data_IF_976495346002
#
_entry.id   IF_976495346002
#
_cell.length_a   1.000
_cell.length_b   1.000
_cell.length_c   1.000
_cell.angle_alpha   90.00
_cell.angle_beta   90.00
_cell.angle_gamma   90.00
#
_symmetry.space_group_name_H-M   'P 1'
#
loop_
_entity.id
_entity.type
_entity.pdbx_description
1 polymer ?
#
# COMPACT_ATOMS: atom_id res chain seq x y z
N UNK A 1 14.61 -18.88 15.98
CA UNK A 1 13.68 -16.92 15.65
C UNK A 1 13.15 -17.08 14.03
N UNK A 2 12.10 -16.83 13.52
CA UNK A 2 11.29 -16.61 12.41
C UNK A 2 11.91 -15.30 11.95
N UNK A 3 12.75 -15.12 11.17
CA UNK A 3 13.02 -13.67 10.48
C UNK A 3 12.34 -13.34 9.27
N UNK A 4 11.39 -14.17 9.29
CA UNK A 4 10.76 -14.18 7.84
C UNK A 4 8.88 -14.21 8.62
N UNK A 5 7.99 -13.65 7.18
CA UNK A 5 7.02 -13.35 7.60
C UNK A 5 5.85 -13.78 6.19
N UNK A 6 4.91 -14.23 6.11
CA UNK A 6 3.67 -14.77 5.39
C UNK A 6 3.17 -13.77 4.51
N UNK A 7 3.40 -13.44 3.30
CA UNK A 7 2.79 -12.23 2.35
C UNK A 7 1.69 -12.60 2.35
N UNK A 8 0.62 -11.42 2.92
CA UNK A 8 -0.89 -11.52 2.83
C UNK A 8 -1.45 -12.12 1.27
N UNK A 9 -0.79 -11.41 0.26
CA UNK A 9 -1.34 -11.58 -0.98
C UNK A 9 -0.66 -13.08 -2.01
N UNK A 10 0.05 -13.25 -1.97
CA UNK A 10 1.12 -14.31 -2.36
C UNK A 10 1.10 -15.68 -1.34
N UNK A 11 0.70 -15.26 -0.34
CA UNK A 11 1.23 -16.65 0.86
C UNK A 11 2.41 -16.89 1.01
N UNK A 12 3.41 -16.80 0.23
CA UNK A 12 4.85 -17.24 0.51
C UNK A 12 5.81 -16.59 1.86
N UNK A 13 6.60 -17.06 2.38
CA UNK A 13 7.27 -16.71 3.07
C UNK A 13 8.32 -16.23 2.40
N UNK A 14 8.78 -14.77 3.23
CA UNK A 14 9.40 -13.82 2.28
C UNK A 14 10.37 -12.74 3.98
N UNK A 15 11.60 -12.31 3.61
CA UNK A 15 12.42 -12.19 4.47
C UNK A 15 11.36 -10.90 5.21
N UNK A 16 12.06 -10.57 6.76
CA UNK A 16 11.23 -9.43 7.48
C UNK A 16 11.84 -8.18 6.98
N UNK A 17 13.06 -8.34 6.28
CA UNK A 17 13.40 -7.00 5.86
C UNK A 17 12.97 -6.52 4.84
N UNK A 18 12.47 -7.16 3.54
CA UNK A 18 11.15 -6.63 2.67
C UNK A 18 9.93 -6.79 2.76
N UNK A 19 9.82 -6.27 4.23
CA UNK A 19 8.09 -6.84 4.57
C UNK A 19 7.52 -5.18 4.51
N UNK A 20 6.21 -5.21 3.45
CA UNK A 20 5.63 -3.64 3.08
C UNK A 20 4.33 -3.84 3.72
N UNK A 21 4.23 -2.97 4.64
CA UNK A 21 3.14 -3.05 5.29
C UNK A 21 1.65 -1.92 4.59
N UNK A 22 0.51 -2.43 4.54
CA UNK A 22 -0.25 -1.47 3.85
C UNK A 22 -1.54 -2.18 4.53
N UNK A 23 -2.14 -1.01 4.98
CA UNK A 23 -3.42 -1.33 6.23
C UNK A 23 -2.20 -2.34 7.52
N UNK A 24 -3.33 -2.88 7.47
CA UNK A 24 -3.00 -4.17 8.02
C UNK A 24 -2.38 -5.18 8.06
N UNK A 25 -2.31 -5.07 6.17
CA UNK A 25 -1.79 -6.76 5.99
C UNK A 25 0.05 -6.23 5.94
N UNK A 26 0.53 -7.51 5.53
CA UNK A 26 2.37 -7.54 5.19
C UNK A 26 1.92 -8.13 3.70
N UNK A 27 3.00 -7.26 2.93
CA UNK A 27 3.21 -7.38 1.87
C UNK A 27 4.83 -7.81 1.50
N UNK A 28 5.13 -8.53 0.36
CA UNK A 28 6.44 -8.59 0.17
C UNK A 28 6.45 -7.60 -1.19
N UNK A 29 7.90 -7.30 -1.24
CA UNK A 29 8.17 -5.80 -1.93
C UNK A 29 7.39 -6.26 -3.60
N UNK A 30 7.41 -7.40 -3.92
CA UNK A 30 7.46 -7.85 -5.27
C UNK A 30 5.67 -7.21 -5.45
N UNK A 31 4.70 -7.84 -4.34
CA UNK A 31 3.56 -7.97 -3.95
C UNK A 31 2.75 -6.37 -4.21
N UNK A 32 3.50 -5.73 -2.97
CA UNK A 32 3.54 -4.17 -2.58
C UNK A 32 3.32 -3.09 -4.02
N UNK A 33 4.64 -3.42 -4.63
CA UNK A 33 4.94 -2.70 -6.17
C UNK A 33 3.53 -3.24 -6.67
N UNK A 34 3.40 -4.43 -7.23
CA UNK A 34 2.65 -4.78 -7.82
C UNK A 34 0.75 -4.32 -8.22
N UNK A 35 0.57 -4.67 -6.64
CA UNK A 35 -0.94 -4.17 -5.89
C UNK A 35 -1.21 -2.92 -5.55
N UNK A 36 -0.14 -2.04 -5.02
CA UNK A 36 -0.30 -1.04 -4.11
C UNK A 36 0.56 0.34 -4.90
N UNK A 37 0.00 1.77 -4.49
CA UNK A 37 0.55 2.81 -5.19
C UNK A 37 0.59 3.64 -3.71
N UNK A 38 1.87 4.90 -3.76
CA UNK A 38 1.90 5.48 -3.07
C UNK A 38 0.83 6.95 -3.03
N UNK A 39 0.41 7.60 -1.88
CA UNK A 39 -0.28 8.34 -1.77
C UNK A 39 0.70 9.93 -2.27
N UNK A 40 0.11 10.55 -3.20
CA UNK A 40 1.06 11.68 -3.72
C UNK A 40 0.82 13.27 -2.67
N UNK A 41 -0.21 12.82 -1.62
CA UNK A 41 -0.46 13.90 -1.05
C UNK A 41 -0.03 13.62 0.80
N UNK A 42 0.18 12.28 1.21
CA UNK A 42 0.86 12.05 2.59
C UNK A 42 1.90 10.90 2.44
N UNK A 43 1.46 10.32 1.25
CA UNK A 43 2.72 9.18 0.94
C UNK A 43 2.72 8.22 1.50
N UNK A 44 1.09 8.01 2.00
CA UNK A 44 1.49 6.45 2.40
C UNK A 44 0.70 5.36 1.29
N UNK A 45 1.15 4.48 1.65
CA UNK A 45 0.71 2.97 0.25
C UNK A 45 -0.49 2.64 0.93
N UNK A 46 -1.11 2.66 -0.52
CA UNK A 46 -2.17 1.95 -0.38
C UNK A 46 -3.21 1.32 -1.52
N UNK A 47 -3.83 0.38 -1.57
CA UNK A 47 -3.53 -0.49 -2.46
C UNK A 47 -4.44 0.20 -4.11
N UNK A 48 -4.36 -0.23 -5.24
CA UNK A 48 -4.27 0.31 -5.89
C UNK A 48 -6.22 0.78 -6.11
N UNK A 49 -6.58 0.02 -5.84
CA UNK A 49 -8.49 -0.33 -5.93
C UNK A 49 -8.41 0.78 -5.05
N UNK A 50 -7.60 0.77 -4.07
CA UNK A 50 -8.38 2.08 -2.96
C UNK A 50 -7.84 3.28 -3.34
N UNK A 51 -7.35 3.17 -3.95
CA UNK A 51 -6.64 4.79 -4.45
C UNK A 51 -7.54 5.34 -5.51
N UNK A 52 -7.74 6.93 -5.39
CA UNK A 52 -8.57 7.98 -6.54
C UNK A 52 -7.45 8.53 -7.49
N UNK A 53 -8.00 9.20 -8.19
CA UNK A 53 -7.43 10.03 -9.21
C UNK A 53 -8.11 10.97 -8.86
N UNK A 54 -6.89 12.61 -8.92
CA UNK A 54 -7.74 13.85 -8.74
C UNK A 54 -6.75 14.72 -9.49
N UNK A 55 -6.62 15.56 -10.70
CA UNK A 55 -5.96 16.16 -11.39
C UNK A 55 -4.73 15.71 -11.42
N UNK A 56 -4.61 14.26 -11.94
CA UNK A 56 -3.73 13.77 -12.50
C UNK A 56 -2.24 13.55 -11.24
N UNK A 57 -2.80 13.61 -9.87
CA UNK A 57 -2.56 12.84 -8.98
C UNK A 57 -3.29 11.99 -8.03
N UNK A 58 -2.49 10.73 -7.41
CA UNK A 58 -3.08 9.63 -7.15
C UNK A 58 -3.38 10.26 -5.30
N UNK A 59 -4.36 9.90 -5.05
CA UNK A 59 -4.71 10.13 -3.18
C UNK A 59 -5.03 8.82 -2.69
N UNK A 60 -4.62 8.58 -1.61
CA UNK A 60 -5.84 7.98 -0.66
C UNK A 60 -6.86 7.99 -0.72
N UNK A 61 -7.73 7.19 0.05
CA UNK A 61 -9.25 7.72 0.56
C UNK A 61 -9.57 8.67 1.15
N UNK A 62 -8.33 8.84 2.30
CA UNK A 62 -8.37 10.01 3.30
C UNK A 62 -8.40 11.39 2.58
N UNK A 63 -6.81 11.13 1.86
CA UNK A 63 -6.62 12.53 1.80
C UNK A 63 -7.81 12.54 -0.04
N UNK A 64 -8.24 11.81 -0.52
CA UNK A 64 -8.75 12.27 -1.47
C UNK A 64 -10.54 12.71 -0.45
N UNK A 65 -10.76 12.47 0.20
CA UNK A 65 -11.90 12.51 0.85
C UNK A 65 -11.93 14.18 1.37
N UNK A 66 -10.93 14.28 1.85
CA UNK A 66 -10.25 15.90 2.31
C UNK A 66 -10.48 16.95 1.39
N UNK A 67 -9.87 16.45 -0.08
CA UNK A 67 -10.11 17.18 -0.45
C UNK A 67 -10.82 17.32 -1.92
N UNK A 68 -11.84 16.68 -1.74
CA UNK A 68 -12.83 16.55 -2.42
C UNK A 68 -14.31 16.89 -1.94
N UNK A 69 -14.11 17.22 -0.63
CA UNK A 69 -15.22 18.13 0.01
C UNK A 69 -14.80 19.49 1.05
N UNK A 70 -13.60 19.78 0.22
CA UNK A 70 -13.31 21.13 1.04
C UNK A 70 -14.00 22.46 -0.59
#
# INVERSE_FOLDING_TARGET
MDTTFACACCGRLRPLSGRVTVGSDALCWSCAEEHTILCDRCGERVYRREAFRYRNRTLCAQCYDQVYNQ
#
